data_IF_332625184374
#
_entry.id   IF_332625184374
#
_cell.length_a   1.000
_cell.length_b   1.000
_cell.length_c   1.000
_cell.angle_alpha   90.00
_cell.angle_beta   90.00
_cell.angle_gamma   90.00
#
_symmetry.space_group_name_H-M   'P 1'
#
loop_
_entity.id
_entity.type
_entity.pdbx_description
1 polymer ?
#
# COMPACT_ATOMS: atom_id res chain seq x y z
N UNK A 1 19.08 5.70 21.15
CA UNK A 1 19.35 5.74 19.79
C UNK A 1 18.02 5.89 19.48
N UNK A 2 17.44 6.89 18.43
CA UNK A 2 15.95 7.13 17.80
C UNK A 2 15.96 6.45 17.96
N UNK A 3 14.45 5.94 18.44
CA UNK A 3 13.14 4.75 17.90
C UNK A 3 12.40 5.02 16.97
N UNK A 4 13.23 4.77 15.49
CA UNK A 4 12.97 5.52 14.82
C UNK A 4 12.45 3.50 13.50
N UNK A 5 11.25 3.86 12.77
CA UNK A 5 10.90 2.77 12.54
C UNK A 5 10.06 3.21 10.56
N UNK A 6 10.52 2.42 9.98
CA UNK A 6 10.45 2.22 8.12
C UNK A 6 8.89 1.79 8.62
N UNK A 7 8.18 3.00 7.78
CA UNK A 7 6.00 2.45 7.87
C UNK A 7 5.57 1.78 6.44
N UNK A 8 6.12 2.63 5.39
CA UNK A 8 5.14 2.64 4.37
C UNK A 8 5.56 2.91 2.96
N UNK A 9 5.24 2.63 1.70
CA UNK A 9 5.70 3.51 0.64
C UNK A 9 4.82 3.90 -0.39
N UNK A 10 4.15 5.66 -0.36
CA UNK A 10 3.06 5.43 -0.87
C UNK A 10 3.37 5.50 -2.37
N UNK A 11 2.07 4.93 -2.90
CA UNK A 11 2.03 4.73 -4.54
C UNK A 11 0.90 5.56 -4.92
N UNK A 12 0.94 6.31 -6.16
CA UNK A 12 -0.15 6.83 -6.54
C UNK A 12 -0.88 5.85 -8.24
N UNK A 13 -2.06 5.11 -7.48
CA UNK A 13 -2.55 4.21 -8.43
C UNK A 13 -3.55 4.97 -9.45
N UNK A 14 -3.99 4.53 -10.54
CA UNK A 14 -4.83 4.82 -11.78
C UNK A 14 -6.18 3.76 -11.72
N UNK A 15 -5.77 2.33 -11.70
CA UNK A 15 -6.16 1.72 -11.84
C UNK A 15 -6.74 0.68 -10.71
N UNK A 16 -7.56 1.29 -9.83
CA UNK A 16 -7.73 0.59 -8.61
C UNK A 16 -8.71 -1.45 -8.84
N UNK A 17 -8.77 -1.70 -10.25
CA UNK A 17 -9.46 -3.17 -10.38
C UNK A 17 -7.65 -4.22 -10.08
N UNK A 18 -7.08 -3.72 -11.17
CA UNK A 18 -5.83 -4.58 -11.35
C UNK A 18 -4.98 -4.14 -10.29
N UNK A 19 -5.07 -3.09 -9.15
CA UNK A 19 -4.11 -2.84 -8.72
C UNK A 19 -4.31 -3.82 -7.33
N UNK A 20 -5.91 -3.83 -6.87
CA UNK A 20 -6.45 -4.87 -6.20
C UNK A 20 -6.09 -6.40 -6.57
N UNK A 21 -6.19 -6.86 -7.59
CA UNK A 21 -5.57 -8.04 -8.03
C UNK A 21 -3.87 -7.99 -7.86
N UNK A 22 -3.29 -7.32 -8.19
CA UNK A 22 -1.67 -7.04 -8.04
C UNK A 22 -1.76 -7.74 -6.75
N UNK A 23 -1.79 -6.69 -5.63
CA UNK A 23 -1.76 -6.29 -4.35
C UNK A 23 -2.28 -7.81 -3.35
N UNK A 24 -3.21 -8.37 -3.73
CA UNK A 24 -3.86 -9.01 -3.30
C UNK A 24 -3.92 -10.57 -3.99
N UNK A 25 -3.93 -10.87 -5.18
CA UNK A 25 -4.11 -12.00 -5.75
C UNK A 25 -3.24 -12.31 -6.13
N UNK A 26 -1.86 -11.45 -6.83
CA UNK A 26 -0.25 -11.97 -7.18
C UNK A 26 0.68 -11.65 -6.04
N UNK A 27 0.61 -10.77 -4.76
CA UNK A 27 1.60 -10.52 -3.81
C UNK A 27 0.69 -11.57 -2.92
N UNK A 28 -0.45 -11.47 -2.35
CA UNK A 28 -1.34 -12.02 -1.33
C UNK A 28 -0.94 -10.92 0.06
N UNK A 29 -1.21 -10.01 -0.56
CA UNK A 29 -1.23 -9.06 0.54
C UNK A 29 -2.52 -8.63 1.31
N UNK A 30 -2.98 -7.90 2.10
CA UNK A 30 -4.05 -7.95 2.71
C UNK A 30 -4.57 -6.40 2.78
N UNK A 31 -5.96 -6.05 2.72
CA UNK A 31 -6.06 -4.48 2.67
C UNK A 31 -6.10 -4.76 4.49
N UNK A 32 -5.27 -3.66 4.76
CA UNK A 32 -5.62 -3.47 6.28
C UNK A 32 -6.51 -2.00 6.94
N UNK A 33 -6.49 -1.43 6.13
CA UNK A 33 -7.25 -0.30 6.40
C UNK A 33 -7.40 0.63 5.29
N UNK A 34 -8.46 1.63 4.66
CA UNK A 34 -8.69 2.32 3.91
C UNK A 34 -9.99 3.53 4.57
N UNK A 35 -9.95 4.87 3.77
CA UNK A 35 -10.20 6.07 4.13
C UNK A 35 -10.26 6.99 3.25
N UNK A 36 -11.67 7.37 2.82
CA UNK A 36 -12.17 8.87 2.00
C UNK A 36 -11.79 9.72 2.18
N UNK A 37 -11.22 10.56 1.46
CA UNK A 37 -11.23 12.40 1.65
C UNK A 37 -11.68 13.12 0.80
N UNK A 38 -12.52 14.20 0.86
CA UNK A 38 -13.53 15.10 0.25
C UNK A 38 -12.66 16.12 -0.03
N UNK A 39 -11.99 16.61 0.31
CA UNK A 39 -10.68 17.64 -0.15
C UNK A 39 -9.51 17.01 -0.30
N UNK A 40 -8.52 17.60 -0.60
CA UNK A 40 -6.84 17.44 -0.70
C UNK A 40 -6.00 17.43 0.56
N UNK A 41 -5.07 16.89 0.48
CA UNK A 41 -4.28 16.98 2.36
C UNK A 41 -3.60 18.21 2.32
N UNK A 42 -3.36 18.83 3.14
CA UNK A 42 -2.34 19.57 4.04
C UNK A 42 -1.25 19.67 3.86
N UNK A 43 -0.85 18.20 3.69
CA UNK A 43 0.57 17.82 3.07
C UNK A 43 0.92 17.19 2.03
N UNK A 44 0.18 17.55 1.26
CA UNK A 44 0.27 16.65 0.06
C UNK A 44 0.35 15.51 -0.15
N UNK A 45 0.13 14.46 0.79
CA UNK A 45 -0.67 13.37 0.80
C UNK A 45 -0.81 12.63 -0.56
N UNK A 46 -1.87 12.90 -1.13
CA UNK A 46 -2.06 13.13 -2.67
C UNK A 46 -1.69 13.64 -3.61
N UNK A 47 -0.88 14.57 -3.33
CA UNK A 47 0.09 15.16 -4.76
C UNK A 47 -0.51 16.84 -4.83
N UNK A 48 -0.71 17.37 -5.79
CA UNK A 48 -0.98 18.43 -5.84
C UNK A 48 -1.99 18.34 -6.31
N UNK A 49 -3.40 17.78 -6.17
CA UNK A 49 -4.45 18.04 -6.57
C UNK A 49 -5.77 18.05 -5.45
N UNK A 50 -6.65 18.47 -5.95
CA UNK A 50 -7.38 19.68 -5.34
C UNK A 50 -8.70 18.58 -4.98
N UNK A 51 -9.30 17.64 -5.69
CA UNK A 51 -10.51 16.63 -5.72
C UNK A 51 -10.30 15.53 -4.78
N UNK A 52 -11.28 15.02 -4.41
CA UNK A 52 -11.61 13.37 -3.48
C UNK A 52 -10.62 12.86 -4.21
N UNK A 53 -10.24 11.95 -3.15
CA UNK A 53 -9.21 10.74 -3.23
C UNK A 53 -9.40 9.56 -1.93
N UNK A 54 -8.73 8.47 -2.44
CA UNK A 54 -9.04 7.70 -1.25
C UNK A 54 -7.64 6.65 -0.89
N UNK A 55 -7.16 6.69 0.41
CA UNK A 55 -5.86 6.07 1.24
C UNK A 55 -6.26 4.58 0.79
N UNK A 56 -5.93 3.84 0.19
CA UNK A 56 -5.55 2.15 1.20
C UNK A 56 -4.05 1.44 1.92
N UNK A 57 -4.41 1.05 3.21
CA UNK A 57 -3.29 0.33 3.30
C UNK A 57 -3.59 -0.95 2.81
N UNK A 58 -2.02 -1.22 2.35
CA UNK A 58 -2.04 -2.92 1.86
C UNK A 58 -0.56 -3.63 2.48
N UNK A 59 -0.83 -4.97 2.75
CA UNK A 59 0.69 -5.33 3.55
C UNK A 59 0.29 -6.87 3.91
N UNK A 60 1.30 -7.28 4.66
CA UNK A 60 2.05 -9.02 4.75
C UNK A 60 1.09 -9.05 6.59
N UNK A 61 0.85 -7.67 7.06
CA UNK A 61 0.28 -7.82 8.38
C UNK A 61 0.12 -6.55 9.29
N UNK A 62 -0.23 -6.40 10.37
CA UNK A 62 -0.64 -4.64 11.05
C UNK A 62 0.56 -3.83 10.41
N UNK A 63 0.42 -2.55 10.31
CA UNK A 63 1.51 -1.98 10.53
C UNK A 63 2.06 -1.57 11.32
N UNK A 64 1.99 -2.30 12.52
CA UNK A 64 3.33 -1.87 13.73
C UNK A 64 4.13 -2.65 13.74
N UNK A 65 4.43 -3.26 12.43
CA UNK A 65 5.43 -4.60 12.63
C UNK A 65 5.55 -5.20 11.70
N UNK A 66 4.65 -4.28 10.28
CA UNK A 66 5.09 -4.26 8.93
C UNK A 66 5.07 -3.32 8.19
N UNK A 67 6.18 -3.58 7.00
CA UNK A 67 6.47 -2.12 5.80
C UNK A 67 4.99 -2.31 5.16
N UNK A 68 4.79 -1.42 4.77
CA UNK A 68 3.42 -1.82 4.53
C UNK A 68 3.35 -0.73 2.87
N UNK A 69 2.55 -0.70 2.22
CA UNK A 69 1.74 0.13 0.71
C UNK A 69 0.60 1.14 0.91
N UNK A 70 0.96 1.71 1.23
CA UNK A 70 -0.40 3.42 1.12
C UNK A 70 -0.60 3.32 -0.69
N UNK A 71 -1.75 3.16 -1.01
CA UNK A 71 -2.33 3.22 -2.08
C UNK A 71 -3.31 4.41 -2.29
N UNK A 72 -2.63 5.24 -2.99
CA UNK A 72 -3.13 6.88 -2.85
C UNK A 72 -4.29 6.77 -4.84
N UNK A 73 -5.55 7.05 -4.45
CA UNK A 73 -6.43 6.83 -5.48
C UNK A 73 -6.92 8.40 -5.26
N UNK A 74 -6.46 9.23 -6.58
CA UNK A 74 -7.74 10.39 -6.67
C UNK A 74 -8.77 10.69 -8.19
N UNK A 75 -9.63 10.53 -7.36
CA UNK A 75 -10.50 10.69 -7.69
C UNK A 75 -10.63 11.59 -9.67
N UNK A 76 -11.10 10.98 -10.73
CA UNK A 76 -10.85 11.53 -12.04
C UNK A 76 -9.45 11.41 -12.55
N UNK A 77 -8.24 10.82 -12.04
CA UNK A 77 -7.29 10.66 -12.54
C UNK A 77 -6.98 9.20 -12.64
N UNK A 78 -6.96 8.96 -14.02
CA UNK A 78 -6.52 7.42 -14.79
C UNK A 78 -5.16 6.78 -14.97
N UNK A 79 -3.92 8.12 -14.52
CA UNK A 79 -2.73 7.43 -15.00
C UNK A 79 -1.84 8.39 -14.23
N UNK A 80 -0.88 7.70 -14.28
CA UNK A 80 0.74 9.33 -13.52
C UNK A 80 1.74 8.55 -14.10
N UNK A 81 2.73 9.35 -15.42
CA UNK A 81 3.38 9.07 -15.68
C UNK A 81 4.92 8.94 -14.87
N UNK A 82 5.67 7.48 -14.77
CA UNK A 82 6.56 6.93 -14.06
C UNK A 82 7.72 7.99 -14.18
N UNK A 83 9.00 8.54 -13.49
CA UNK A 83 9.89 8.61 -13.46
C UNK A 83 11.09 7.74 -13.56
N UNK A 84 12.31 7.76 -13.26
CA UNK A 84 13.33 6.98 -13.12
C UNK A 84 14.10 6.86 -11.81
N UNK A 85 13.16 7.42 -10.68
CA UNK A 85 13.36 7.53 -8.99
C UNK A 85 12.94 6.10 -8.70
N UNK A 86 12.13 5.79 -8.19
CA UNK A 86 11.38 4.47 -7.76
C UNK A 86 11.89 3.66 -8.74
N UNK A 87 12.92 2.50 -7.98
CA UNK A 87 13.65 1.52 -8.57
C UNK A 87 13.34 0.08 -8.51
N UNK A 88 12.51 -0.23 -7.21
CA UNK A 88 11.24 -1.29 -7.06
C UNK A 88 11.19 -1.67 -5.23
N UNK A 89 10.33 -2.10 -4.99
CA UNK A 89 10.17 -3.19 -3.65
C UNK A 89 10.54 -4.47 -3.74
N UNK A 90 11.65 -4.99 -3.28
CA UNK A 90 11.63 -6.04 -2.95
C UNK A 90 11.02 -7.29 -2.19
N UNK A 91 10.46 -8.11 -2.12
CA UNK A 91 9.55 -9.10 -1.11
C UNK A 91 9.91 -10.71 -1.69
N UNK A 92 10.37 -11.21 -0.40
CA UNK A 92 10.98 -12.74 -0.52
C UNK A 92 9.47 -13.75 0.34
N UNK A 93 8.89 -14.18 -0.93
CA UNK A 93 7.62 -14.70 -1.25
C UNK A 93 7.18 -15.70 -2.20
N UNK A 94 7.87 -16.95 -2.40
CA UNK A 94 7.80 -18.36 -3.32
C UNK A 94 6.35 -18.16 -3.62
N UNK A 95 5.00 -17.73 -2.69
CA UNK A 95 3.90 -18.06 -3.31
C UNK A 95 3.49 -16.83 -3.70
N UNK A 96 4.44 -15.51 -3.86
CA UNK A 96 3.26 -14.60 -4.79
C UNK A 96 4.40 -15.11 -6.43
N UNK A 97 5.66 -15.49 -6.68
CA UNK A 97 6.20 -16.31 -7.46
C UNK A 97 4.94 -17.21 -8.43
N UNK A 98 4.22 -17.92 -7.12
CA UNK A 98 3.19 -18.99 -7.94
C UNK A 98 2.22 -18.41 -7.95
N UNK A 99 1.77 -18.11 -7.59
CA UNK A 99 0.30 -16.72 -7.55
C UNK A 99 0.62 -16.11 -9.14
N UNK A 100 1.57 -15.42 -9.36
CA UNK A 100 1.80 -14.42 -10.41
C UNK A 100 1.76 -15.40 -11.78
N UNK A 101 2.42 -16.82 -11.66
CA UNK A 101 2.47 -18.02 -12.73
C UNK A 101 1.50 -18.48 -13.02
N UNK A 102 0.20 -18.67 -12.08
CA UNK A 102 -1.18 -19.32 -11.96
C UNK A 102 -1.68 -18.18 -12.73
N UNK A 103 -1.64 -16.83 -12.29
CA UNK A 103 -2.50 -16.06 -13.08
C UNK A 103 -2.22 -15.93 -13.96
N UNK A 104 -0.96 -15.65 -14.84
CA UNK A 104 -0.36 -15.51 -15.68
C UNK A 104 0.00 -13.73 -15.81
N UNK A 105 0.10 -13.17 -14.50
CA UNK A 105 0.50 -11.96 -14.59
C UNK A 105 2.52 -12.14 -14.99
N UNK A 106 2.79 -11.05 -15.68
CA UNK A 106 3.92 -10.77 -16.06
C UNK A 106 4.78 -10.79 -14.81
N UNK A 107 6.27 -11.82 -15.63
CA UNK A 107 7.04 -12.53 -14.76
C UNK A 107 8.60 -12.15 -15.58
N UNK A 108 9.55 -11.62 -15.24
CA UNK A 108 11.15 -11.84 -15.76
C UNK A 108 11.49 -12.89 -15.03
N UNK A 109 12.97 -13.50 -15.22
CA UNK A 109 13.90 -13.84 -14.46
C UNK A 109 14.85 -13.25 -14.75
N UNK A 110 15.40 -12.68 -13.27
CA UNK A 110 16.79 -11.94 -13.43
C UNK A 110 17.66 -12.50 -13.06
N UNK A 111 17.24 -13.64 -12.95
CA UNK A 111 18.41 -14.88 -12.23
C UNK A 111 18.39 -14.44 -10.58
N UNK A 112 19.78 -15.98 -10.17
CA UNK A 112 19.68 -16.05 -8.64
C UNK A 112 18.42 -16.13 -7.92
N UNK A 113 17.24 -16.95 -8.49
CA UNK A 113 15.87 -17.07 -8.10
C UNK A 113 14.72 -15.70 -7.55
N UNK A 114 15.55 -14.30 -8.14
CA UNK A 114 15.12 -13.64 -8.24
C UNK A 114 14.01 -13.00 -9.73
N UNK A 115 12.89 -12.41 -9.34
CA UNK A 115 11.90 -12.11 -10.59
C UNK A 115 11.45 -10.87 -10.45
N UNK A 116 11.55 -10.36 -11.69
CA UNK A 116 10.51 -9.16 -11.61
C UNK A 116 9.10 -8.94 -11.93
N UNK A 117 8.55 -8.10 -11.70
CA UNK A 117 7.16 -8.11 -11.97
C UNK A 117 6.92 -6.34 -11.93
N UNK A 118 5.66 -5.96 -12.39
CA UNK A 118 5.21 -4.47 -12.16
C UNK A 118 4.09 -4.60 -11.91
N UNK A 119 3.73 -3.73 -10.56
CA UNK A 119 2.25 -3.50 -10.35
C UNK A 119 1.78 -2.46 -11.04
N UNK A 120 0.07 -1.71 -11.56
CA UNK A 120 -0.25 -1.32 -12.36
C UNK A 120 -0.12 -0.09 -12.59
N UNK A 121 0.23 0.83 -13.30
CA UNK A 121 1.10 2.21 -13.35
C UNK A 121 2.70 1.82 -13.97
N UNK A 122 2.95 0.27 -13.38
CA UNK A 122 4.56 0.25 -14.09
C UNK A 122 5.41 0.09 -12.63
N UNK A 123 4.80 0.37 -11.48
CA UNK A 123 6.03 0.01 -9.95
C UNK A 123 6.54 -1.64 -10.22
N UNK A 124 8.17 -1.36 -10.59
CA UNK A 124 8.96 -2.36 -9.97
C UNK A 124 8.72 -3.31 -8.47
N UNK A 125 8.18 -4.81 -9.20
CA UNK A 125 8.58 -5.19 -7.58
C UNK A 125 9.31 -6.60 -7.92
N UNK A 126 10.55 -6.97 -6.97
CA UNK A 126 11.24 -7.97 -7.31
C UNK A 126 10.88 -9.46 -5.86
N UNK A 127 10.00 -10.15 -6.71
CA UNK A 127 10.12 -11.37 -6.19
C UNK A 127 11.27 -12.44 -5.76
N UNK A 128 11.60 -12.34 -4.75
CA UNK A 128 12.56 -13.71 -4.42
C UNK A 128 12.11 -14.99 -4.08
N UNK A 129 12.42 -15.69 -4.97
CA UNK A 129 11.63 -17.32 -4.53
C UNK A 129 12.29 -17.88 -3.75
N UNK A 130 12.28 -17.79 -2.65
CA UNK A 130 12.57 -17.93 -1.36
C UNK A 130 10.89 -18.61 0.19
N UNK A 131 11.06 -19.42 0.42
CA UNK A 131 9.95 -19.27 2.09
C UNK A 131 10.08 -18.09 2.49
N UNK A 132 9.14 -16.89 3.11
CA UNK A 132 9.51 -15.72 3.73
C UNK A 132 10.29 -15.84 5.40
N UNK A 133 10.92 -15.09 5.40
CA UNK A 133 11.67 -15.18 7.02
C UNK A 133 10.58 -15.14 7.71
N UNK A 134 10.83 -15.44 9.34
CA UNK A 134 9.49 -15.46 10.30
C UNK A 134 9.51 -14.06 10.49
N UNK A 135 9.54 -13.19 9.90
CA UNK A 135 9.10 -11.86 9.75
C UNK A 135 8.71 -11.41 8.46
N UNK A 136 7.90 -9.86 8.15
CA UNK A 136 7.36 -9.48 7.60
C UNK A 136 8.64 -9.90 6.01
N UNK A 137 7.94 -10.05 5.08
CA UNK A 137 8.03 -10.46 3.76
C UNK A 137 8.70 -9.51 2.54
N UNK A 138 8.53 -7.95 2.90
CA UNK A 138 8.92 -6.87 2.56
C UNK A 138 10.44 -7.16 2.37
N UNK A 139 11.15 -6.44 1.91
CA UNK A 139 12.94 -6.74 2.56
C UNK A 139 13.22 -5.48 2.32
N UNK A 140 12.81 -4.51 1.30
CA UNK A 140 13.63 -3.12 1.01
C UNK A 140 12.93 -2.06 -0.21
N UNK A 141 13.06 -1.40 -0.23
CA UNK A 141 12.29 -0.09 -1.04
C UNK A 141 13.98 0.35 -1.88
N UNK A 142 14.13 0.64 -2.95
CA UNK A 142 15.41 1.02 -3.73
C UNK A 142 14.67 2.27 -5.07
N UNK A 143 15.71 3.66 -3.90
CA UNK A 143 15.34 4.57 -4.86
C UNK A 143 16.68 4.90 -5.57
N UNK A 144 16.70 5.44 -6.36
CA UNK A 144 17.57 6.26 -7.24
C UNK A 144 18.35 7.57 -6.91
N UNK A 145 19.43 7.60 -6.72
CA UNK A 145 20.25 8.59 -6.58
C UNK A 145 20.78 8.96 -7.27
N UNK A 146 21.59 10.82 -7.94
CA UNK A 146 22.68 11.12 -8.75
C UNK A 146 23.85 10.97 -8.07
N UNK A 147 23.73 10.94 -6.55
CA UNK A 147 24.80 11.32 -5.89
C UNK A 147 25.14 10.19 -4.33
N UNK A 148 25.86 9.16 -4.47
CA UNK A 148 25.90 8.08 -3.37
C UNK A 148 26.16 8.91 -2.08
N UNK A 149 27.55 9.49 -2.33
CA UNK A 149 28.04 10.02 -1.30
C UNK A 149 26.67 11.17 -0.51
N UNK A 150 26.72 11.77 -0.94
CA UNK A 150 25.79 13.22 -0.87
C UNK A 150 24.38 12.33 0.10
N UNK A 151 23.44 11.47 -0.88
CA UNK A 151 22.94 10.55 -0.63
C UNK A 151 23.13 10.18 0.98
N UNK A 152 24.27 9.21 1.12
CA UNK A 152 24.85 8.42 2.65
C UNK A 152 24.71 9.40 3.51
N UNK A 153 25.74 10.94 3.01
CA UNK A 153 25.56 11.75 4.29
C UNK A 153 24.54 12.39 5.00
N UNK A 154 23.39 12.43 4.16
CA UNK A 154 21.95 12.90 4.57
C UNK A 154 21.13 11.46 5.36
N UNK A 155 21.35 10.47 4.39
CA UNK A 155 20.24 9.34 5.21
C UNK A 155 20.95 8.75 6.36
N UNK A 156 22.25 8.60 6.54
CA UNK A 156 23.16 8.08 7.46
C UNK A 156 22.90 8.95 8.41
N UNK A 157 24.16 10.27 8.31
CA UNK A 157 24.63 11.05 8.83
C UNK A 157 23.68 12.00 9.48
N UNK A 158 22.56 12.48 9.01
CA UNK A 158 21.78 13.57 9.26
C UNK A 158 19.94 12.93 10.21
N UNK A 159 19.98 11.66 9.43
CA UNK A 159 18.70 10.67 9.39
C UNK A 159 18.86 9.38 10.14
N UNK A 160 20.26 9.72 10.61
CA UNK A 160 20.52 8.35 12.27
C UNK A 160 21.06 6.62 11.25
N UNK A 161 20.24 6.70 9.93
CA UNK A 161 20.37 4.75 9.41
C UNK A 161 21.68 4.46 9.50
N UNK A 162 21.67 2.94 9.92
CA UNK A 162 23.13 2.31 9.40
C UNK A 162 22.75 1.86 8.44
N UNK A 163 24.08 2.24 7.92
CA UNK A 163 25.01 1.70 6.95
C UNK A 163 25.01 -0.15 7.08
N UNK A 164 24.30 -1.21 6.30
CA UNK A 164 24.19 -3.06 6.37
C UNK A 164 25.44 -3.09 5.18
N UNK A 165 25.19 -2.41 4.04
CA UNK A 165 26.00 -2.82 2.87
C UNK A 165 26.59 -1.40 2.19
N UNK A 166 27.69 -1.73 1.65
CA UNK A 166 27.85 -1.01 0.65
C UNK A 166 28.99 -1.08 -0.72
N UNK A 167 28.55 -1.15 -1.67
CA UNK A 167 28.91 -1.90 -2.77
C UNK A 167 29.73 -0.45 -3.97
N UNK A 168 30.36 0.38 -3.27
CA UNK A 168 31.32 1.49 -4.41
C UNK A 168 31.22 0.56 -5.81
N UNK A 169 31.78 -0.41 -6.40
CA UNK A 169 31.51 -0.64 -7.73
C UNK A 169 30.52 -0.97 -8.73
N UNK A 170 29.35 -0.83 -7.89
CA UNK A 170 27.58 -1.07 -8.41
C UNK A 170 26.76 0.45 -8.00
N UNK A 171 27.76 1.47 -7.06
CA UNK A 171 27.72 2.70 -6.83
C UNK A 171 25.92 2.03 -5.61
N UNK A 172 25.77 1.53 -5.21
CA UNK A 172 24.89 0.94 -4.21
C UNK A 172 24.96 0.72 -2.64
N UNK A 173 23.91 1.69 -1.78
CA UNK A 173 24.16 1.06 -0.48
C UNK A 173 22.46 0.89 0.14
N UNK A 174 22.66 0.16 1.55
CA UNK A 174 21.64 -0.69 1.87
C UNK A 174 22.01 0.28 3.39
N UNK A 175 20.78 0.26 3.85
CA UNK A 175 20.50 1.54 4.78
C UNK A 175 19.27 0.89 5.72
N UNK A 176 18.98 1.14 6.88
CA UNK A 176 17.97 0.65 7.63
C UNK A 176 18.30 1.23 9.22
N UNK A 177 17.03 1.00 9.72
CA UNK A 177 16.82 1.86 11.52
C UNK A 177 17.13 0.20 12.34
N UNK A 178 17.18 -0.96 12.07
CA UNK A 178 17.20 -2.12 12.72
C UNK A 178 17.08 -3.38 11.60
N UNK A 179 17.90 -4.07 11.96
CA UNK A 179 17.98 -5.56 11.42
C UNK A 179 17.12 -6.20 11.01
N UNK A 180 15.70 -5.93 11.92
CA UNK A 180 14.54 -6.48 11.34
C UNK A 180 13.37 -5.76 10.60
N UNK A 181 13.58 -4.51 10.53
CA UNK A 181 12.76 -3.32 9.43
C UNK A 181 13.26 -3.52 7.90
N UNK A 182 11.99 -2.98 7.33
CA UNK A 182 12.59 -2.86 5.68
C UNK A 182 13.37 -1.90 5.44
N UNK A 183 14.23 -2.11 4.78
CA UNK A 183 15.28 -1.55 4.41
C UNK A 183 15.09 -0.47 3.28
N UNK A 184 16.45 0.38 3.43
CA UNK A 184 16.21 1.79 1.98
C UNK A 184 17.51 1.30 0.99
N UNK A 185 17.72 0.59 -0.11
CA UNK A 185 18.54 0.48 -1.00
C UNK A 185 19.03 1.91 -2.31
N UNK A 186 19.53 2.80 -1.46
CA UNK A 186 20.28 3.82 -2.64
C UNK A 186 20.33 3.26 -3.74
N UNK A 187 20.48 3.33 -5.57
CA UNK A 187 21.54 2.76 -6.07
C UNK A 187 21.55 4.42 -6.61
N UNK A 188 22.58 4.27 -7.40
CA UNK A 188 23.18 5.65 -8.22
C UNK A 188 22.77 5.25 -9.59
N UNK A 189 22.80 6.42 -10.40
CA UNK A 189 22.24 5.82 -11.57
C UNK A 189 22.60 7.07 -12.48
N UNK A 190 23.15 6.77 -13.95
CA UNK A 190 23.30 8.43 -14.90
C UNK A 190 22.76 9.07 -15.10
N UNK A 191 22.51 10.34 -15.03
CA UNK A 191 22.12 11.57 -14.77
C UNK A 191 21.52 12.21 -13.97
N UNK A 192 20.34 12.99 -14.09
CA UNK A 192 19.27 13.42 -12.87
C UNK A 192 18.03 12.08 -12.75
N UNK A 193 18.06 12.13 -11.56
CA UNK A 193 17.06 11.44 -10.98
C UNK A 193 15.30 12.48 -11.58
N UNK A 194 14.70 12.21 -12.45
CA UNK A 194 13.19 12.29 -13.02
C UNK A 194 12.10 11.93 -11.78
N UNK A 195 11.56 12.23 -11.00
CA UNK A 195 10.17 12.22 -10.35
C UNK A 195 8.51 11.89 -11.35
N UNK A 196 8.95 12.53 -12.63
CA UNK A 196 7.39 13.10 -13.23
C UNK A 196 6.70 13.34 -12.50
N UNK A 197 5.55 12.42 -12.48
CA UNK A 197 3.61 12.45 -11.73
C UNK A 197 3.87 11.09 -10.86
N UNK A 198 4.10 10.59 -11.53
CA UNK A 198 4.25 9.19 -10.36
C UNK A 198 4.82 8.95 -9.15
N UNK A 199 5.82 10.22 -8.61
CA UNK A 199 6.52 9.87 -7.79
C UNK A 199 6.02 9.37 -6.51
N UNK A 200 6.54 8.61 -5.87
CA UNK A 200 6.09 7.95 -4.17
C UNK A 200 6.75 8.93 -3.20
N UNK A 201 6.26 8.44 -2.06
CA UNK A 201 6.62 9.19 -0.40
C UNK A 201 7.21 7.96 0.27
N UNK A 202 8.12 7.56 1.12
CA UNK A 202 8.72 6.71 1.90
C UNK A 202 8.45 7.10 3.43
N UNK A 203 8.01 6.55 3.95
CA UNK A 203 7.22 7.08 5.43
C UNK A 203 8.11 6.23 6.63
N UNK A 204 8.45 7.22 7.56
CA UNK A 204 8.97 6.48 9.20
C UNK A 204 8.41 7.02 10.12
N UNK A 205 8.28 6.51 11.40
CA UNK A 205 7.99 7.38 12.24
C UNK A 205 9.63 7.28 13.16
N UNK A 206 8.99 8.62 14.70
CA UNK A 206 10.09 8.65 15.64
C UNK A 206 8.82 9.17 16.29
N UNK A 207 9.76 9.01 18.11
CA UNK A 207 8.91 9.46 18.98
C UNK A 207 7.98 10.91 18.73
N UNK A 208 7.06 11.53 19.04
CA UNK A 208 6.36 12.23 18.79
C UNK A 208 7.25 13.63 18.72
N UNK A 209 7.64 14.06 19.94
CA UNK A 209 8.68 15.16 20.34
C UNK A 209 9.93 15.32 19.68
N UNK A 210 10.45 14.42 18.84
CA UNK A 210 11.73 14.45 18.63
C UNK A 210 11.34 15.02 16.76
N UNK A 211 10.03 15.19 16.79
CA UNK A 211 9.46 15.51 15.54
C UNK A 211 10.33 17.38 14.83
N UNK A 212 10.04 18.11 16.07
CA UNK A 212 10.73 19.70 16.40
C UNK A 212 12.14 19.60 16.24
N UNK A 213 13.00 18.60 17.08
CA UNK A 213 14.07 18.33 16.55
C UNK A 213 15.24 18.05 15.25
N UNK A 214 13.75 17.46 14.46
CA UNK A 214 13.73 16.91 13.05
C UNK A 214 13.92 18.46 12.03
N UNK A 215 13.15 19.29 12.59
CA UNK A 215 12.89 20.17 12.02
C UNK A 215 13.92 21.02 12.23
N UNK A 216 14.16 21.00 12.88
CA UNK A 216 15.62 22.34 13.35
C UNK A 216 16.78 21.51 13.19
N UNK A 217 17.14 20.18 13.00
CA UNK A 217 18.27 20.12 12.45
C UNK A 217 18.33 20.39 10.58
N UNK A 218 16.94 20.09 10.37
CA UNK A 218 16.71 20.02 8.81
C UNK A 218 16.77 21.57 8.54
N UNK A 219 16.58 22.59 9.31
CA UNK A 219 16.78 24.17 9.22
C UNK A 219 18.69 24.39 9.00
N UNK A 220 19.46 23.80 9.86
CA UNK A 220 20.16 24.39 10.88
C UNK A 220 21.66 23.67 8.86
N UNK A 221 21.40 22.40 8.74
CA UNK A 221 21.89 21.60 7.66
C UNK A 221 21.25 22.54 6.51
N UNK A 222 20.46 23.36 6.47
CA UNK A 222 20.08 23.95 4.94
C UNK A 222 19.32 22.58 4.00
N UNK A 223 18.56 22.03 4.64
CA UNK A 223 18.15 20.59 4.04
C UNK A 223 16.57 20.92 3.38
N UNK A 224 16.37 20.55 2.77
CA UNK A 224 14.44 20.78 1.90
C UNK A 224 13.57 20.40 2.90
N UNK A 225 13.22 21.45 3.62
CA UNK A 225 11.59 20.99 4.16
C UNK A 225 10.42 20.94 3.31
N UNK A 226 9.56 20.16 3.03
CA UNK A 226 8.58 20.83 1.85
C UNK A 226 7.12 20.97 2.98
N UNK A 227 7.32 20.41 3.53
CA UNK A 227 6.17 20.84 4.99
C UNK A 227 6.61 20.47 6.14
N UNK A 228 6.14 21.96 6.64
CA UNK A 228 6.85 21.67 8.93
C UNK A 228 5.98 21.33 9.30
N UNK A 229 6.35 20.81 10.36
CA UNK A 229 5.33 20.62 11.57
C UNK A 229 3.98 20.70 11.50
N UNK A 230 3.43 19.93 11.31
CA UNK A 230 1.79 20.08 10.98
C UNK A 230 0.83 18.66 10.85
N UNK A 231 -0.15 18.96 12.02
CA UNK A 231 -1.17 17.94 12.19
C UNK A 231 -1.74 17.54 11.06
N UNK A 232 -2.15 16.49 11.06
CA UNK A 232 -3.07 15.85 9.74
C UNK A 232 -4.18 14.88 11.08
N UNK A 233 -5.52 14.95 10.25
CA UNK A 233 -6.95 14.74 10.84
C UNK A 233 -7.14 13.56 9.75
N UNK A 234 -7.28 12.21 10.14
CA UNK A 234 -7.96 11.37 9.81
C UNK A 234 -9.55 11.00 10.01
N UNK A 235 -10.86 11.56 9.48
CA UNK A 235 -11.64 11.08 9.66
C UNK A 235 -12.36 10.14 10.54
N UNK A 236 -12.22 9.98 12.11
CA UNK A 236 -12.83 9.17 13.17
C UNK A 236 -11.50 8.68 13.63
N UNK A 237 -10.69 8.78 13.00
CA UNK A 237 -9.07 8.33 13.64
C UNK A 237 -8.02 9.47 14.06
N UNK A 238 -7.22 8.84 15.35
CA UNK A 238 -5.87 9.85 15.98
C UNK A 238 -5.52 11.28 14.56
N UNK A 239 -5.38 11.93 15.11
CA UNK A 239 -4.93 13.06 14.63
C UNK A 239 -3.69 12.40 14.54
N UNK A 240 -2.80 12.86 13.94
CA UNK A 240 -0.96 12.95 14.35
C UNK A 240 -0.47 13.62 13.63
N UNK A 241 0.57 14.06 13.92
CA UNK A 241 1.90 15.21 13.56
C UNK A 241 2.71 14.91 12.49
N UNK A 242 3.25 15.54 11.66
CA UNK A 242 4.08 15.30 10.52
C UNK A 242 4.86 16.29 10.09
N UNK A 243 6.00 16.00 9.50
CA UNK A 243 6.91 16.07 8.84
C UNK A 243 7.51 15.83 7.37
N UNK A 244 7.60 17.12 6.34
CA UNK A 244 7.65 16.52 5.34
C UNK A 244 9.11 16.78 4.18
N UNK A 245 9.71 16.23 4.27
CA UNK A 245 11.34 16.33 3.85
C UNK A 245 11.54 15.98 2.38
N UNK A 246 12.21 17.03 1.47
CA UNK A 246 12.95 16.27 0.58
C UNK A 246 14.16 16.11 0.54
N UNK A 247 15.14 14.39 0.21
CA UNK A 247 16.00 14.57 0.14
C UNK A 247 16.96 15.14 -0.49
N UNK A 248 18.83 14.86 -0.71
CA UNK A 248 18.99 15.54 -1.78
C UNK A 248 18.75 15.77 -3.52
N UNK A 249 17.89 14.58 -4.01
CA UNK A 249 18.15 14.16 -5.13
C UNK A 249 16.15 14.43 -5.19
N UNK A 250 15.71 15.25 -4.27
CA UNK A 250 14.42 15.51 -3.94
C UNK A 250 12.89 13.83 -3.77
N UNK A 251 13.62 13.22 -3.47
CA UNK A 251 12.70 12.16 -2.70
C UNK A 251 11.47 12.59 -1.46
N UNK A 252 10.83 12.12 -1.54
CA UNK A 252 10.08 12.72 -0.88
C UNK A 252 9.69 11.88 1.03
N UNK A 253 9.92 12.26 2.23
CA UNK A 253 9.91 11.38 3.14
C UNK A 253 9.23 11.91 4.21
N UNK A 254 7.96 11.28 4.34
CA UNK A 254 7.44 11.17 5.85
C UNK A 254 7.91 10.78 7.13
N UNK A 255 8.24 12.06 8.23
CA UNK A 255 8.26 11.20 9.49
C UNK A 255 7.14 11.75 10.02
N UNK A 256 6.54 10.95 10.81
CA UNK A 256 4.90 10.89 11.84
C UNK A 256 5.05 10.76 13.25
N UNK A 257 4.66 10.98 14.24
CA UNK A 257 4.96 10.67 15.48
C UNK A 257 4.70 9.13 15.79
N UNK A 258 4.91 8.44 16.40
CA UNK A 258 4.57 7.10 16.56
C UNK A 258 3.98 7.07 17.33
N UNK A 259 3.78 7.72 18.24
CA UNK A 259 2.24 7.48 19.67
C UNK A 259 1.20 7.35 18.62
N UNK A 260 0.87 8.52 18.31
CA UNK A 260 -0.05 9.07 17.59
C UNK A 260 -0.41 7.99 16.31
N UNK A 261 0.97 7.64 15.29
CA UNK A 261 0.31 6.60 14.34
C UNK A 261 -0.02 5.41 14.75
N UNK A 262 0.51 4.84 15.99
CA UNK A 262 0.18 3.88 16.01
C UNK A 262 -1.51 3.33 16.49
N UNK A 263 -2.15 4.83 17.00
CA UNK A 263 -3.84 4.64 16.91
C UNK A 263 -4.28 4.32 16.00
N UNK A 264 -3.94 5.57 14.74
CA UNK A 264 -4.22 5.59 13.30
C UNK A 264 -4.46 4.80 12.99
N UNK A 265 -3.14 3.56 12.55
CA UNK A 265 -2.97 2.85 12.12
C UNK A 265 -3.36 1.08 12.47
N UNK A 266 -3.96 0.87 13.47
CA UNK A 266 -5.41 -0.36 14.08
C UNK A 266 -5.60 -0.69 12.49
N UNK A 267 -5.66 -1.80 12.22
CA UNK A 267 -5.97 -2.37 11.37
C UNK A 267 -7.29 -2.53 10.96
N UNK A 268 -8.27 -2.36 10.72
CA UNK A 268 -9.89 -2.13 10.40
C UNK A 268 -10.55 -3.81 11.04
N UNK A 269 -11.17 -3.74 11.95
CA UNK A 269 -11.70 -5.06 12.68
C UNK A 269 -12.71 -5.36 11.63
N UNK A 270 -13.49 -3.99 11.00
CA UNK A 270 -14.81 -4.56 10.07
C UNK A 270 -14.80 -4.31 8.73
N UNK A 271 -13.54 -4.25 8.21
CA UNK A 271 -13.11 -4.49 7.06
C UNK A 271 -13.97 -5.17 6.28
N UNK A 272 -13.98 -6.31 6.58
CA UNK A 272 -15.19 -7.58 5.87
C UNK A 272 -16.41 -7.02 6.10
N UNK A 273 -17.07 -6.38 7.32
CA UNK A 273 -18.31 -6.65 7.60
C UNK A 273 -18.63 -5.48 6.84
N UNK A 274 -17.61 -4.32 6.79
CA UNK A 274 -18.33 -3.10 5.61
C UNK A 274 -18.25 -3.55 4.30
N UNK A 275 -17.59 -4.49 4.11
CA UNK A 275 -17.59 -5.36 2.37
C UNK A 275 -19.11 -5.69 2.21
N UNK A 276 -19.54 -6.53 3.34
CA UNK A 276 -20.32 -6.97 3.22
C UNK A 276 -21.69 -6.35 3.46
N UNK A 277 -22.04 -5.14 4.05
CA UNK A 277 -23.00 -4.25 4.18
C UNK A 277 -23.02 -3.72 2.72
N UNK A 278 -21.70 -3.30 2.11
CA UNK A 278 -22.10 -2.52 0.57
C UNK A 278 -22.44 -3.69 -0.39
N UNK A 279 -21.95 -5.15 -0.08
CA UNK A 279 -23.28 -6.21 -1.05
C UNK A 279 -24.39 -6.15 -0.83
N UNK A 280 -24.77 -6.60 0.34
CA UNK A 280 -26.18 -6.45 0.84
C UNK A 280 -26.83 -5.25 -0.10
N UNK A 281 -26.47 -3.87 0.64
CA UNK A 281 -26.92 -2.63 -0.01
C UNK A 281 -26.75 -2.81 -1.72
N UNK A 282 -26.05 -3.15 -2.35
CA UNK A 282 -26.17 -3.42 -4.31
C UNK A 282 -26.94 -4.22 -4.57
N UNK A 283 -27.09 -5.62 -3.75
CA UNK A 283 -28.52 -6.52 -4.21
C UNK A 283 -29.63 -5.89 -3.85
N UNK A 284 -29.70 -5.07 -2.79
CA UNK A 284 -31.06 -4.69 -2.42
C UNK A 284 -31.51 -3.52 -3.33
N UNK A 285 -30.46 -2.53 -3.18
CA UNK A 285 -30.84 -1.68 -4.80
C UNK A 285 -30.71 -2.40 -6.41
N UNK A 286 -30.44 -3.20 -6.48
CA UNK A 286 -30.58 -4.23 -7.78
C UNK A 286 -31.96 -5.30 -7.98
N UNK A 287 -32.47 -5.54 -6.41
CA UNK A 287 -33.71 -5.79 -6.40
C UNK A 287 -35.08 -4.85 -6.57
N UNK A 288 -34.51 -3.21 -6.37
CA UNK A 288 -35.46 -2.33 -6.49
C UNK A 288 -35.56 -1.46 -7.41
N UNK A 289 -34.55 -1.30 -8.74
CA UNK A 289 -34.23 -0.53 -9.44
C UNK A 289 -35.21 -1.70 -10.24
N UNK A 290 -35.26 -0.74 -11.74
CA UNK A 290 -35.79 -1.28 -13.08
C UNK A 290 -34.62 -2.13 -13.98
N UNK A 291 -35.35 -3.21 -14.84
CA UNK A 291 -33.59 -4.11 -15.17
C UNK A 291 -32.69 -3.19 -16.07
N UNK A 292 -33.08 -2.19 -16.84
CA UNK A 292 -31.84 -1.36 -17.69
C UNK A 292 -30.93 -0.99 -17.07
N UNK A 293 -30.91 -0.45 -15.77
CA UNK A 293 -29.95 -0.26 -14.55
C UNK A 293 -29.19 -0.71 -14.24
N UNK A 294 -29.79 -2.40 -14.14
CA UNK A 294 -29.43 -2.97 -12.95
C UNK A 294 -27.62 -4.09 -13.48
N UNK A 295 -27.56 -3.66 -14.82
CA UNK A 295 -25.87 -4.62 -15.51
C UNK A 295 -25.05 -4.05 -14.53
N UNK A 296 -24.83 -2.66 -14.39
CA UNK A 296 -23.56 -1.64 -14.16
C UNK A 296 -23.40 -2.50 -12.59
N UNK A 297 -25.14 -2.49 -11.43
CA UNK A 297 -25.14 -2.64 -10.29
C UNK A 297 -25.03 -4.46 -10.36
N UNK A 298 -24.99 -5.38 -11.12
CA UNK A 298 -25.09 -6.53 -10.72
C UNK A 298 -23.40 -7.24 -11.32
N UNK A 299 -22.48 -6.37 -12.40
CA UNK A 299 -21.43 -6.61 -11.93
C UNK A 299 -20.42 -6.23 -10.96
N UNK A 300 -21.17 -4.82 -10.12
CA UNK A 300 -20.85 -4.61 -9.31
C UNK A 300 -20.71 -5.66 -7.97
N UNK A 301 -22.20 -6.05 -7.91
CA UNK A 301 -22.41 -7.17 -6.94
C UNK A 301 -21.10 -8.50 -7.29
N UNK A 302 -21.17 -8.26 -8.60
CA UNK A 302 -20.49 -10.10 -8.67
C UNK A 302 -18.33 -9.21 -8.61
N UNK A 303 -18.30 -8.43 -7.81
CA UNK A 303 -17.15 -7.96 -8.15
C UNK A 303 -16.87 -7.71 -6.58
N UNK A 304 -17.72 -7.32 -5.63
CA UNK A 304 -17.77 -7.28 -4.25
C UNK A 304 -17.62 -9.09 -3.93
N UNK A 305 -18.41 -9.66 -4.43
CA UNK A 305 -18.31 -11.03 -3.91
C UNK A 305 -16.91 -11.80 -4.08
N UNK A 306 -16.21 -11.52 -5.14
CA UNK A 306 -14.94 -11.94 -5.74
C UNK A 306 -13.86 -11.15 -4.74
N UNK A 307 -14.23 -10.44 -3.88
CA UNK A 307 -13.39 -9.63 -2.94
C UNK A 307 -13.41 -10.36 -1.86
N UNK A 308 -14.84 -10.78 -1.12
CA UNK A 308 -15.04 -11.66 -0.30
C UNK A 308 -14.07 -12.70 -0.32
N UNK A 309 -15.02 -13.50 -1.35
CA UNK A 309 -14.17 -14.88 -1.67
C UNK A 309 -12.78 -14.70 -0.96
N UNK A 310 -11.71 -13.37 -1.86
CA UNK A 310 -10.30 -13.91 -1.31
C UNK A 310 -10.37 -13.40 0.30
N UNK A 311 -11.00 -12.53 0.82
CA UNK A 311 -11.00 -12.25 2.13
C UNK A 311 -11.38 -13.34 3.23
N UNK A 312 -12.48 -14.18 3.20
CA UNK A 312 -12.68 -15.24 3.57
C UNK A 312 -11.83 -16.51 3.62
N UNK A 313 -10.78 -16.77 2.89
CA UNK A 313 -10.46 -17.71 2.66
C UNK A 313 -8.64 -17.64 3.91
N UNK A 314 -9.02 -16.24 4.30
CA UNK A 314 -7.82 -15.79 5.12
C UNK A 314 -7.72 -16.16 6.75
N UNK A 315 -9.44 -16.32 7.53
CA UNK A 315 -9.05 -16.69 8.89
C UNK A 315 -9.83 -18.07 8.88
N UNK A 316 -9.37 -19.04 9.31
CA UNK A 316 -9.50 -20.06 9.92
C UNK A 316 -10.10 -20.87 11.16
N UNK A 317 -10.09 -19.84 11.63
CA UNK A 317 -10.79 -19.72 13.49
C UNK A 317 -12.31 -20.80 13.12
N UNK A 318 -12.64 -21.46 14.01
CA UNK A 318 -14.12 -21.98 14.15
C UNK A 318 -15.21 -20.93 14.17
N UNK A 319 -15.22 -19.79 15.24
CA UNK A 319 -15.91 -18.80 15.23
C UNK A 319 -15.82 -18.05 13.58
N UNK A 320 -15.05 -18.20 12.75
CA UNK A 320 -15.33 -17.90 11.50
C UNK A 320 -15.85 -18.27 10.69
N UNK A 321 -15.92 -19.76 10.82
CA UNK A 321 -16.66 -20.82 9.99
C UNK A 321 -18.26 -20.91 10.29
N UNK A 322 -18.74 -20.50 11.46
CA UNK A 322 -20.32 -20.45 11.52
C UNK A 322 -20.30 -18.71 11.22
N UNK A 323 -19.47 -17.96 11.58
CA UNK A 323 -19.96 -16.78 10.93
C UNK A 323 -19.97 -16.77 9.58
N UNK A 324 -18.99 -17.02 8.89
CA UNK A 324 -19.18 -17.47 6.87
C UNK A 324 -20.38 -18.43 6.81
N UNK A 325 -20.63 -19.10 7.37
CA UNK A 325 -22.01 -19.65 7.49
C UNK A 325 -23.35 -19.43 7.23
N UNK A 326 -23.72 -18.57 8.55
CA UNK A 326 -24.54 -17.44 8.71
C UNK A 326 -24.34 -16.29 7.77
N UNK A 327 -23.30 -15.23 7.07
CA UNK A 327 -23.22 -14.77 6.08
C UNK A 327 -23.65 -15.00 4.62
N UNK A 328 -22.91 -16.21 4.30
CA UNK A 328 -23.64 -17.19 3.16
C UNK A 328 -25.43 -17.30 3.18
N UNK A 329 -25.66 -17.67 4.16
CA UNK A 329 -26.85 -18.04 4.26
C UNK A 329 -27.88 -16.96 4.10
N UNK A 330 -27.60 -15.72 4.84
CA UNK A 330 -27.83 -14.29 4.78
C UNK A 330 -27.99 -13.89 3.28
N UNK A 331 -26.79 -13.72 2.53
CA UNK A 331 -26.62 -13.16 1.08
C UNK A 331 -27.61 -13.77 0.31
N UNK A 332 -27.54 -15.55 0.73
CA UNK A 332 -29.02 -16.05 -0.42
C UNK A 332 -29.89 -15.82 -0.22
N UNK A 333 -30.48 -15.42 0.91
CA UNK A 333 -31.73 -14.63 1.46
C UNK A 333 -32.03 -13.35 -0.01
N UNK A 334 -31.16 -12.51 0.12
CA UNK A 334 -31.03 -11.24 -0.39
C UNK A 334 -31.04 -11.80 -2.19
N UNK A 335 -29.87 -12.85 -2.43
CA UNK A 335 -29.60 -12.77 -3.65
C UNK A 335 -30.88 -13.94 -4.62
N UNK A 336 -31.85 -14.46 -3.49
CA UNK A 336 -32.97 -15.26 -4.32
C UNK A 336 -33.71 -13.98 -5.14
N UNK A 337 -33.89 -13.01 -4.24
CA UNK A 337 -34.98 -12.35 -5.02
C UNK A 337 -34.19 -11.43 -5.91
N UNK A 338 -33.27 -11.81 -6.82
CA UNK A 338 -32.93 -10.90 -7.88
C UNK A 338 -33.54 -11.42 -9.34
N UNK A 339 -33.26 -10.86 -10.32
CA UNK A 339 -34.07 -10.96 -11.65
C UNK A 339 -32.49 -9.99 -12.55
N UNK A 340 -32.77 -10.67 -13.64
CA UNK A 340 -33.39 -12.11 -14.27
C UNK A 340 -32.37 -13.45 -13.27
N UNK A 341 -33.18 -14.28 -13.73
CA UNK A 341 -32.91 -15.72 -13.14
C UNK A 341 -31.46 -16.14 -13.27
N UNK A 342 -31.05 -15.85 -14.82
CA UNK A 342 -29.51 -16.42 -15.03
C UNK A 342 -28.54 -15.58 -14.20
N UNK A 343 -29.02 -14.37 -14.03
CA UNK A 343 -28.01 -13.39 -12.74
C UNK A 343 -28.04 -13.80 -11.27
N UNK A 344 -29.48 -14.06 -11.07
CA UNK A 344 -29.72 -14.96 -9.45
C UNK A 344 -28.80 -16.36 -9.63
N UNK A 345 -28.68 -17.30 -10.61
CA UNK A 345 -28.26 -18.48 -10.36
C UNK A 345 -26.75 -17.99 -10.61
N UNK A 346 -25.77 -17.46 -11.42
CA UNK A 346 -24.67 -17.15 -11.04
C UNK A 346 -24.45 -16.14 -9.51
N UNK A 347 -25.27 -15.52 -9.00
CA UNK A 347 -24.59 -14.86 -7.87
C UNK A 347 -24.73 -16.14 -6.44
N UNK A 348 -26.11 -16.84 -6.58
CA UNK A 348 -26.32 -17.91 -5.63
C UNK A 348 -25.11 -18.98 -5.99
N UNK A 349 -24.40 -19.26 -7.00
CA UNK A 349 -23.51 -19.91 -7.63
C UNK A 349 -22.13 -19.28 -6.97
N UNK A 350 -21.68 -18.40 -7.19
CA UNK A 350 -20.63 -17.48 -6.46
C UNK A 350 -20.63 -17.84 -4.78
N UNK A 351 -22.00 -17.18 -4.38
CA UNK A 351 -22.30 -17.28 -3.03
C UNK A 351 -22.10 -18.26 -2.33
N UNK A 352 -22.38 -19.50 -2.96
CA UNK A 352 -21.99 -21.09 -2.29
C UNK A 352 -20.70 -21.51 -2.57
N UNK A 353 -19.58 -20.66 -3.48
CA UNK A 353 -18.26 -21.18 -3.56
C UNK A 353 -17.21 -20.28 -2.79
N UNK A 354 -17.79 -19.39 -2.04
CA UNK A 354 -16.66 -18.97 -1.46
C UNK A 354 -16.40 -19.17 -0.10
#
# INVERSE_FOLDING_TARGET
MANRRALHFVFKVGNRFETACFYRDVLGMKILRHEEFQDGCKAACNGPYDGKWSKTMVGYGPEDDHFVTELTYNYGIGSYQLGNDFLGITVASRQAVSNARKLKWPLGEMGGGVFETKAPGGYKFYLQDCSPPQSDPVLKVTLAVSDLQKSLNYWSNLLGMKIYEEDEKKQRALLGYADNQCKLELRAIPGKVDHATGFGRIAFSCPQKELSDLEDLMKRENQKILTPLVSLDTPGKATVQVIILADPDGHEICFVGDEAFRELSKVDPEGNKLLDDVFCHVLHIMAMVHQEVCEPLYVLALEILTCYETLSKTNPSVSSLLQKVNEQRFLKSIAENISPEERRQTLLQKISNF
#
